data_IF_757483106585
#
_entry.id   IF_757483106585
#
_cell.length_a   1.000
_cell.length_b   1.000
_cell.length_c   1.000
_cell.angle_alpha   90.00
_cell.angle_beta   90.00
_cell.angle_gamma   90.00
#
_symmetry.space_group_name_H-M   'P 1'
#
loop_
_entity.id
_entity.type
_entity.pdbx_description
1 polymer ?
#
# COMPACT_ATOMS: atom_id res chain seq x y z
N UNK A 1 -13.41 6.28 -25.95
CA UNK A 1 -14.68 6.67 -26.02
C UNK A 1 -15.40 8.17 -25.08
N UNK A 2 -14.20 8.11 -24.28
CA UNK A 2 -14.62 9.17 -23.15
C UNK A 2 -13.49 10.30 -23.44
N UNK A 3 -13.20 10.96 -23.97
CA UNK A 3 -12.00 12.32 -24.46
C UNK A 3 -13.40 13.55 -24.40
N UNK A 4 -14.15 13.21 -25.04
CA UNK A 4 -15.25 14.27 -25.90
C UNK A 4 -15.80 15.18 -24.34
N UNK A 5 -15.94 14.57 -23.44
CA UNK A 5 -16.76 15.10 -22.14
C UNK A 5 -15.88 16.16 -21.37
N UNK A 6 -14.39 16.21 -21.42
CA UNK A 6 -13.24 16.71 -20.57
C UNK A 6 -13.23 18.22 -21.36
N UNK A 7 -13.23 18.36 -22.37
CA UNK A 7 -12.90 19.41 -23.27
C UNK A 7 -14.43 20.53 -23.10
N UNK A 8 -15.28 20.27 -22.97
CA UNK A 8 -16.55 21.04 -22.69
C UNK A 8 -16.70 22.00 -21.67
N UNK A 9 -16.36 21.73 -20.47
CA UNK A 9 -16.31 21.90 -18.79
C UNK A 9 -14.98 23.20 -19.03
N UNK A 10 -14.24 23.02 -19.81
CA UNK A 10 -13.21 23.92 -19.88
C UNK A 10 -13.14 24.96 -20.02
N UNK A 11 -13.79 25.10 -20.95
CA UNK A 11 -14.27 26.70 -22.18
C UNK A 11 -15.06 27.16 -21.52
N UNK A 12 -16.33 26.92 -20.84
CA UNK A 12 -17.02 27.77 -20.04
C UNK A 12 -16.68 28.73 -18.80
N UNK A 13 -15.32 28.10 -18.39
CA UNK A 13 -14.78 28.90 -16.89
C UNK A 13 -13.96 29.75 -17.29
N UNK A 14 -13.31 30.52 -18.65
CA UNK A 14 -12.81 31.74 -18.98
C UNK A 14 -13.91 32.73 -19.20
N UNK A 15 -14.83 32.74 -19.76
CA UNK A 15 -15.40 33.74 -20.09
C UNK A 15 -15.93 35.12 -19.16
N UNK A 16 -16.37 34.77 -17.66
CA UNK A 16 -16.42 35.35 -16.15
C UNK A 16 -15.72 36.40 -16.34
N UNK A 17 -14.62 36.69 -16.36
CA UNK A 17 -13.45 37.57 -15.88
C UNK A 17 -13.12 38.83 -16.60
N UNK A 18 -13.57 39.03 -17.60
CA UNK A 18 -13.17 39.89 -18.56
C UNK A 18 -14.27 40.78 -19.24
N UNK A 19 -15.02 41.85 -18.47
CA UNK A 19 -15.93 43.08 -19.14
C UNK A 19 -16.43 43.50 -17.41
N UNK A 20 -14.97 44.33 -16.79
CA UNK A 20 -15.17 45.62 -16.24
C UNK A 20 -14.01 46.43 -16.46
N UNK A 21 -14.01 47.40 -18.11
CA UNK A 21 -13.23 47.97 -18.61
C UNK A 21 -13.62 49.39 -19.61
N UNK A 22 -13.83 50.31 -18.82
CA UNK A 22 -13.68 51.26 -19.68
C UNK A 22 -14.91 52.00 -20.45
N UNK A 23 -15.74 52.94 -19.08
CA UNK A 23 -16.11 54.60 -19.77
C UNK A 23 -15.60 55.34 -19.22
N UNK A 24 -14.70 56.05 -19.14
CA UNK A 24 -14.53 57.14 -18.98
C UNK A 24 -15.05 58.14 -20.06
N UNK A 25 -15.59 58.56 -20.55
CA UNK A 25 -15.94 60.33 -21.19
C UNK A 25 -15.56 61.12 -20.26
N UNK A 26 -14.49 62.07 -20.65
CA UNK A 26 -14.08 62.93 -19.83
C UNK A 26 -14.72 64.27 -21.09
N UNK A 27 -15.19 65.28 -20.94
CA UNK A 27 -15.69 66.51 -21.67
C UNK A 27 -17.09 67.28 -20.91
N UNK A 28 -17.15 68.35 -20.94
CA UNK A 28 -17.50 69.59 -20.92
C UNK A 28 -18.19 70.28 -19.81
N UNK A 29 -17.74 71.21 -18.58
CA UNK A 29 -18.02 71.83 -18.11
C UNK A 29 -19.11 72.84 -18.59
N UNK A 30 -20.27 73.02 -17.92
CA UNK A 30 -21.33 74.05 -18.14
C UNK A 30 -22.66 74.20 -17.64
N UNK A 31 -22.50 74.97 -16.78
CA UNK A 31 -23.94 75.32 -15.42
C UNK A 31 -25.11 74.30 -16.07
N UNK A 32 -25.03 73.05 -15.44
CA UNK A 32 -26.00 72.05 -15.23
C UNK A 32 -25.89 71.22 -14.18
N UNK A 33 -25.64 72.02 -12.61
CA UNK A 33 -25.54 70.80 -11.78
C UNK A 33 -26.49 69.81 -10.85
N UNK A 34 -28.27 70.34 -11.90
CA UNK A 34 -29.23 69.65 -10.75
C UNK A 34 -29.26 68.65 -12.09
N UNK A 35 -28.77 68.82 -13.37
CA UNK A 35 -29.16 67.79 -14.20
C UNK A 35 -27.80 66.26 -14.40
N UNK A 36 -26.57 67.30 -14.31
CA UNK A 36 -25.56 66.24 -13.93
C UNK A 36 -25.74 65.56 -12.51
N UNK A 37 -26.30 65.75 -11.58
CA UNK A 37 -26.75 65.13 -10.28
C UNK A 37 -27.41 63.93 -10.62
N UNK A 38 -28.12 64.66 -11.10
CA UNK A 38 -29.53 63.53 -11.77
C UNK A 38 -28.97 62.18 -12.31
N UNK A 39 -28.48 62.43 -13.02
CA UNK A 39 -27.60 61.63 -14.39
C UNK A 39 -26.60 60.62 -13.34
N UNK A 40 -25.99 61.10 -12.61
CA UNK A 40 -24.82 60.83 -11.87
C UNK A 40 -25.45 59.72 -10.62
N UNK A 41 -26.67 60.24 -10.36
CA UNK A 41 -27.43 59.28 -9.21
C UNK A 41 -27.85 58.05 -9.95
N UNK A 42 -29.01 58.74 -11.20
CA UNK A 42 -29.45 57.19 -12.15
C UNK A 42 -28.21 56.17 -12.50
N UNK A 43 -27.31 56.93 -13.30
CA UNK A 43 -26.04 55.76 -13.27
C UNK A 43 -25.25 54.88 -12.10
N UNK A 44 -25.70 55.25 -10.88
CA UNK A 44 -25.17 54.98 -9.81
C UNK A 44 -26.24 54.17 -9.33
N UNK A 45 -27.60 54.12 -9.69
CA UNK A 45 -28.44 53.48 -9.63
C UNK A 45 -28.36 52.12 -10.03
N UNK A 46 -28.28 52.39 -11.32
CA UNK A 46 -28.23 51.01 -12.45
C UNK A 46 -26.80 49.94 -11.66
N UNK A 47 -25.59 50.67 -11.68
CA UNK A 47 -24.84 50.14 -10.65
C UNK A 47 -24.53 49.05 -9.70
N UNK A 48 -25.58 50.41 -8.72
CA UNK A 48 -25.79 49.63 -7.81
C UNK A 48 -26.61 48.15 -8.05
N UNK A 49 -28.07 48.28 -9.10
CA UNK A 49 -28.64 47.00 -9.36
C UNK A 49 -27.45 46.01 -9.73
N UNK A 50 -26.69 46.14 -10.58
CA UNK A 50 -26.04 45.34 -11.36
C UNK A 50 -24.82 44.56 -10.21
N UNK A 51 -24.32 45.51 -9.48
CA UNK A 51 -23.88 44.95 -7.80
C UNK A 51 -24.64 43.94 -7.36
N UNK A 52 -25.53 44.34 -7.21
CA UNK A 52 -26.93 43.54 -6.13
C UNK A 52 -26.44 42.14 -7.08
N UNK A 53 -26.70 42.16 -8.29
CA UNK A 53 -27.14 40.80 -9.19
C UNK A 53 -25.91 40.14 -8.61
N UNK A 54 -24.32 40.77 -9.53
CA UNK A 54 -23.07 40.04 -9.16
C UNK A 54 -22.78 39.35 -7.98
N UNK A 55 -23.19 40.49 -6.42
CA UNK A 55 -23.40 39.63 -5.48
C UNK A 55 -24.06 38.45 -5.11
N UNK A 56 -25.41 38.65 -5.20
CA UNK A 56 -25.92 37.48 -5.89
C UNK A 56 -25.33 36.05 -6.12
N UNK A 57 -25.02 36.44 -7.16
CA UNK A 57 -24.01 35.19 -8.38
C UNK A 57 -22.90 35.16 -7.42
N UNK A 58 -21.82 35.73 -6.83
CA UNK A 58 -20.95 35.63 -5.74
C UNK A 58 -21.06 34.72 -5.31
N UNK A 59 -22.17 35.07 -4.42
CA UNK A 59 -22.56 34.14 -3.21
C UNK A 59 -22.84 32.74 -3.11
N UNK A 60 -23.58 32.65 -4.29
CA UNK A 60 -23.68 31.24 -5.25
C UNK A 60 -22.58 30.39 -5.52
N UNK A 61 -21.41 31.02 -6.07
CA UNK A 61 -20.57 30.49 -6.30
C UNK A 61 -19.35 30.27 -5.23
N UNK A 62 -19.50 31.27 -4.20
CA UNK A 62 -19.04 30.80 -2.71
C UNK A 62 -19.73 29.43 -2.20
N UNK A 63 -21.36 28.83 -2.16
CA UNK A 63 -21.65 28.03 -1.56
C UNK A 63 -21.39 26.78 -2.42
N UNK A 64 -21.09 26.92 -4.07
CA UNK A 64 -21.23 25.54 -5.03
C UNK A 64 -18.89 25.72 -4.66
N UNK A 65 -18.59 26.29 -3.95
CA UNK A 65 -16.83 26.02 -3.74
C UNK A 65 -17.44 25.27 -2.55
N UNK A 66 -17.44 25.87 -1.66
CA UNK A 66 -17.53 25.46 -0.34
C UNK A 66 -18.31 24.03 -0.37
N UNK A 67 -19.13 23.64 -1.27
CA UNK A 67 -20.14 22.22 -1.43
C UNK A 67 -18.93 21.14 -1.95
N UNK A 68 -18.15 21.65 -3.01
CA UNK A 68 -17.25 21.16 -3.73
C UNK A 68 -15.75 20.50 -2.71
N UNK A 69 -15.64 21.34 -1.75
CA UNK A 69 -14.50 21.38 -0.85
C UNK A 69 -15.42 20.16 -0.08
N UNK A 70 -16.23 20.50 0.74
CA UNK A 70 -16.98 19.36 1.35
C UNK A 70 -17.47 18.05 1.38
N UNK A 71 -17.76 17.99 -0.28
CA UNK A 71 -17.83 16.55 -1.00
C UNK A 71 -16.63 15.60 -1.08
N UNK A 72 -15.62 17.11 -1.18
CA UNK A 72 -13.85 16.37 -1.19
C UNK A 72 -13.81 15.82 -0.33
N UNK A 73 -13.74 16.71 0.91
CA UNK A 73 -13.25 16.17 2.18
C UNK A 73 -13.87 15.21 3.03
N UNK A 74 -14.99 14.76 2.88
CA UNK A 74 -15.65 13.26 2.75
C UNK A 74 -15.24 12.41 2.56
N UNK A 75 -14.83 12.25 1.54
CA UNK A 75 -13.47 11.58 0.55
C UNK A 75 -12.70 11.14 1.04
N UNK A 76 -12.05 11.85 1.92
CA UNK A 76 -10.59 12.03 2.62
C UNK A 76 -10.78 11.12 3.08
N UNK A 77 -11.69 10.85 4.43
CA UNK A 77 -11.88 10.04 5.73
C UNK A 77 -11.62 8.36 5.59
N UNK A 78 -12.36 7.87 4.22
CA UNK A 78 -11.88 6.52 4.28
C UNK A 78 -10.39 6.11 3.91
N UNK A 79 -10.25 7.09 2.96
CA UNK A 79 -8.54 6.72 2.27
C UNK A 79 -7.75 7.06 3.16
N UNK A 80 -8.25 7.84 4.23
CA UNK A 80 -7.25 8.33 5.17
C UNK A 80 -6.46 7.05 6.20
N UNK A 81 -7.85 6.40 6.60
CA UNK A 81 -7.82 4.97 7.47
C UNK A 81 -7.17 4.18 6.45
N UNK A 82 -7.05 4.07 5.33
CA UNK A 82 -6.95 2.83 4.59
C UNK A 82 -5.17 3.36 4.68
N UNK A 83 -4.65 4.65 4.68
CA UNK A 83 -3.48 4.95 4.06
C UNK A 83 -2.55 4.66 5.73
N UNK A 84 -3.36 4.99 6.56
CA UNK A 84 -2.98 4.38 8.00
C UNK A 84 -2.84 3.29 8.15
N UNK A 85 -3.64 2.09 7.74
CA UNK A 85 -3.49 0.68 7.96
C UNK A 85 -2.54 0.46 7.14
N UNK A 86 -2.58 0.75 6.00
CA UNK A 86 -1.46 0.03 4.91
C UNK A 86 -0.04 0.40 5.72
N UNK A 87 0.52 1.98 5.71
CA UNK A 87 1.66 2.30 6.16
C UNK A 87 1.91 1.15 7.36
N UNK A 88 1.45 1.24 8.50
CA UNK A 88 1.53 0.53 9.41
C UNK A 88 1.12 -1.38 9.39
N UNK A 89 1.24 -1.79 8.64
CA UNK A 89 0.99 -3.00 8.07
C UNK A 89 2.62 -3.23 7.27
N UNK A 90 2.89 -1.83 6.31
CA UNK A 90 4.09 -2.26 5.55
C UNK A 90 5.85 -2.65 6.25
N UNK A 91 6.30 -3.66 5.62
CA UNK A 91 7.67 -3.93 6.32
C UNK A 91 8.26 -3.31 5.32
N UNK A 92 8.93 -2.51 5.31
CA UNK A 92 10.38 -1.58 4.57
C UNK A 92 11.49 -2.29 3.76
N UNK A 93 11.91 -3.76 5.29
CA UNK A 93 12.69 -4.92 4.71
C UNK A 93 12.06 -5.39 3.30
N UNK A 94 10.45 -5.74 3.11
CA UNK A 94 10.42 -6.35 2.36
C UNK A 94 9.84 -5.32 0.96
N UNK A 95 10.66 -4.36 0.81
CA UNK A 95 10.44 -3.77 -0.28
C UNK A 95 11.82 -3.41 -1.08
N UNK A 96 11.92 -3.57 -2.60
CA UNK A 96 13.32 -3.00 -3.11
C UNK A 96 13.47 -1.13 -3.05
N UNK A 97 12.14 -0.56 -3.12
CA UNK A 97 12.89 1.03 -2.61
C UNK A 97 11.65 1.35 -1.77
N UNK A 98 12.44 1.86 -0.89
CA UNK A 98 11.52 2.77 0.45
C UNK A 98 10.97 4.18 0.40
N UNK A 99 11.59 4.55 -1.14
CA UNK A 99 10.86 6.08 -0.91
C UNK A 99 9.55 6.32 -1.09
N UNK A 100 8.75 5.41 -1.78
CA UNK A 100 7.67 5.44 -2.46
C UNK A 100 6.43 5.54 -1.06
N UNK A 101 7.13 4.40 0.43
CA UNK A 101 6.51 4.68 1.45
C UNK A 101 7.00 6.11 2.19
N UNK A 102 8.03 6.39 2.21
CA UNK A 102 8.63 7.75 2.70
C UNK A 102 7.45 9.02 2.26
N UNK A 103 7.30 8.86 0.51
CA UNK A 103 6.56 9.69 0.00
C UNK A 103 4.79 9.47 0.43
N UNK A 104 4.60 8.48 0.74
CA UNK A 104 2.97 8.24 1.20
C UNK A 104 2.74 9.02 2.64
N UNK A 105 4.06 8.73 3.85
CA UNK A 105 3.96 9.06 5.11
C UNK A 105 3.84 10.55 4.46
N UNK A 106 4.64 11.51 3.86
CA UNK A 106 4.86 12.65 3.97
C UNK A 106 2.99 13.04 3.21
N UNK A 107 2.60 12.71 2.27
CA UNK A 107 1.27 12.77 1.36
C UNK A 107 0.80 12.87 2.37
N UNK A 108 0.35 11.24 3.24
CA UNK A 108 -0.67 11.49 4.58
C UNK A 108 -0.37 12.94 5.73
N UNK A 109 0.41 13.11 5.85
CA UNK A 109 0.55 14.59 6.55
C UNK A 109 0.22 15.95 6.03
N UNK A 110 -0.03 15.90 4.45
CA UNK A 110 -0.80 16.98 4.09
C UNK A 110 -1.91 16.13 3.65
N UNK A 111 -2.46 15.13 3.50
CA UNK A 111 -4.08 15.34 3.42
C UNK A 111 -4.88 15.75 4.44
N UNK A 112 -3.84 15.21 6.10
CA UNK A 112 -4.52 15.74 7.32
C UNK A 112 -4.28 17.41 7.31
N UNK A 113 -3.82 18.05 6.81
CA UNK A 113 -3.74 19.56 6.72
C UNK A 113 -4.45 20.06 5.72
N UNK A 114 -4.18 19.61 4.66
CA UNK A 114 -5.55 20.30 3.63
C UNK A 114 -7.07 19.59 3.55
N UNK A 115 -7.08 18.63 4.41
CA UNK A 115 -8.36 18.54 4.43
C UNK A 115 -9.02 19.69 6.02
N UNK A 116 -8.76 20.21 5.96
CA UNK A 116 -9.22 21.48 7.42
C UNK A 116 -10.12 22.38 6.98
N UNK A 117 -11.11 23.04 6.90
CA UNK A 117 -11.98 24.00 7.00
C UNK A 117 -11.55 25.26 8.20
N UNK A 118 -10.93 24.74 8.92
CA UNK A 118 -10.59 25.29 10.41
C UNK A 118 -9.66 25.42 11.06
N UNK A 119 -8.63 26.52 11.19
CA UNK A 119 -7.47 26.74 11.58
C UNK A 119 -6.52 25.98 12.73
N UNK A 120 -7.75 25.08 13.60
CA UNK A 120 -7.57 24.17 14.26
C UNK A 120 -7.20 22.61 13.87
N UNK A 121 -6.16 22.11 13.75
CA UNK A 121 -6.56 20.77 13.52
C UNK A 121 -7.11 19.50 14.63
N UNK A 122 -8.78 19.16 14.13
CA UNK A 122 -8.61 18.26 15.13
C UNK A 122 -8.21 17.31 14.03
N UNK A 123 -7.59 16.33 14.98
CA UNK A 123 -6.95 15.08 14.91
C UNK A 123 -7.78 14.08 14.11
N UNK A 124 -7.44 13.90 12.95
CA UNK A 124 -8.52 12.69 12.21
C UNK A 124 -8.60 11.29 12.76
N UNK A 125 -9.67 11.75 13.46
CA UNK A 125 -10.08 10.50 14.02
C UNK A 125 -11.55 9.68 13.57
N UNK A 126 -11.93 8.82 13.72
CA UNK A 126 -12.79 8.19 13.22
C UNK A 126 -14.29 8.84 13.60
N UNK A 127 -14.33 10.11 14.33
CA UNK A 127 -15.56 11.23 14.39
C UNK A 127 -15.32 12.61 13.77
N UNK A 128 -14.30 12.69 12.59
CA UNK A 128 -14.10 13.68 12.15
C UNK A 128 -15.39 14.15 11.46
N UNK A 129 -16.20 15.12 12.20
CA UNK A 129 -17.63 15.90 11.06
C UNK A 129 -16.77 16.85 10.98
N UNK A 130 -17.04 17.01 9.24
CA UNK A 130 -16.21 17.95 8.27
C UNK A 130 -17.93 18.83 8.41
N UNK A 131 -17.71 20.22 9.75
CA UNK A 131 -19.13 20.81 9.37
C UNK A 131 -18.85 22.15 8.02
N UNK A 132 -19.94 21.58 7.53
CA UNK A 132 -20.07 22.65 6.26
C UNK A 132 -20.46 23.99 7.17
N UNK A 133 -19.82 24.99 6.56
CA UNK A 133 -19.51 26.45 6.73
C UNK A 133 -21.13 27.04 6.26
N UNK A 134 -21.43 27.53 6.73
CA UNK A 134 -22.61 28.52 6.59
C UNK A 134 -22.83 29.29 5.14
N UNK A 135 -23.91 29.17 4.36
CA UNK A 135 -23.66 30.29 2.68
C UNK A 135 -23.98 31.44 3.26
N UNK A 136 -22.98 32.00 2.56
CA UNK A 136 -22.56 33.34 2.88
C UNK A 136 -24.15 34.47 2.64
N UNK A 137 -24.01 35.26 3.91
CA UNK A 137 -25.39 36.07 4.19
C UNK A 137 -25.27 37.33 3.17
N UNK A 138 -26.02 37.66 2.52
CA UNK A 138 -26.06 38.84 1.74
C UNK A 138 -26.52 39.69 2.86
N UNK A 139 -26.03 41.21 2.45
CA UNK A 139 -26.27 42.73 3.02
C UNK A 139 -27.64 42.43 2.90
N UNK A 140 -28.14 43.38 3.47
CA UNK A 140 -29.82 43.92 3.37
C UNK A 140 -29.81 45.31 2.15
N UNK A 141 -30.37 44.68 1.23
CA UNK A 141 -30.55 45.83 0.21
C UNK A 141 -30.99 47.41 0.95
N UNK A 142 -29.95 48.09 0.54
CA UNK A 142 -30.27 49.65 0.62
C UNK A 142 -30.11 50.44 0.02
N UNK A 143 -31.52 51.37 -0.17
CA UNK A 143 -31.68 52.27 -1.09
C UNK A 143 -31.63 53.79 -0.79
N UNK A 144 -30.15 54.59 -1.03
CA UNK A 144 -30.14 55.51 -0.30
C UNK A 144 -30.67 56.78 -1.62
N UNK A 145 -30.68 57.50 -0.31
CA UNK A 145 -31.90 58.70 -1.74
C UNK A 145 -30.78 60.13 -1.99
N UNK A 146 -29.70 59.73 -1.83
CA UNK A 146 -28.30 60.92 -2.23
C UNK A 146 -27.60 60.19 -3.15
N UNK A 147 -26.71 60.93 -3.86
CA UNK A 147 -25.55 60.03 -5.15
C UNK A 147 -24.29 59.82 -3.35
N UNK A 148 -24.22 60.77 -2.54
CA UNK A 148 -23.07 60.44 -1.76
C UNK A 148 -23.34 58.82 -1.16
N UNK A 149 -25.04 59.06 -0.73
CA UNK A 149 -25.01 57.66 -0.44
C UNK A 149 -25.02 56.45 -0.99
N UNK A 150 -25.71 56.41 -2.49
CA UNK A 150 -25.54 55.40 -3.50
C UNK A 150 -23.64 55.34 -4.13
N UNK A 151 -23.23 55.83 -3.51
CA UNK A 151 -21.53 55.89 -3.91
C UNK A 151 -20.88 54.76 -2.81
N UNK A 152 -21.21 55.07 -1.64
CA UNK A 152 -20.67 54.99 -0.48
C UNK A 152 -21.45 52.71 -0.65
N UNK A 153 -22.92 52.80 -0.85
CA UNK A 153 -23.80 51.59 -1.03
C UNK A 153 -23.18 50.78 -2.38
N UNK A 154 -22.92 51.18 -3.47
CA UNK A 154 -22.07 51.01 -4.47
C UNK A 154 -20.18 50.52 -4.46
N UNK A 155 -19.50 51.12 -3.53
CA UNK A 155 -18.24 50.65 -3.14
C UNK A 155 -18.71 49.44 -2.21
N UNK A 156 -19.41 49.59 -1.03
CA UNK A 156 -19.78 48.43 -0.28
C UNK A 156 -19.94 47.54 -1.01
N UNK A 157 -21.06 47.18 -1.94
CA UNK A 157 -21.28 46.15 -2.79
C UNK A 157 -20.38 45.69 -3.94
N UNK A 158 -19.31 46.64 -4.52
CA UNK A 158 -17.92 46.08 -5.20
C UNK A 158 -16.98 45.06 -3.74
N UNK A 159 -16.72 45.72 -2.59
CA UNK A 159 -15.72 45.16 -2.02
C UNK A 159 -16.48 44.08 -1.07
N UNK A 160 -18.08 43.82 -1.43
CA UNK A 160 -18.40 42.56 -1.22
C UNK A 160 -18.28 41.32 -2.09
N UNK A 161 -18.86 41.46 -3.43
CA UNK A 161 -17.97 41.07 -4.62
C UNK A 161 -16.59 40.36 -4.45
N UNK A 162 -16.07 41.31 -4.41
CA UNK A 162 -14.71 41.01 -3.90
C UNK A 162 -13.99 40.12 -3.27
N UNK A 163 -15.03 40.53 -1.71
CA UNK A 163 -14.52 39.36 -1.04
C UNK A 163 -15.12 37.77 -1.23
N UNK A 164 -16.18 37.99 -2.06
CA UNK A 164 -16.85 36.30 -1.91
C UNK A 164 -16.29 35.96 -3.01
N UNK A 165 -16.07 36.75 -3.92
CA UNK A 165 -14.71 35.91 -5.47
C UNK A 165 -13.68 35.15 -5.03
N UNK A 166 -12.80 36.17 -3.88
CA UNK A 166 -11.62 35.43 -3.22
C UNK A 166 -11.83 34.30 -2.20
N UNK A 167 -13.22 34.32 -1.34
CA UNK A 167 -13.73 33.11 -1.22
C UNK A 167 -13.89 31.90 -1.66
N UNK A 168 -14.16 31.79 -3.13
CA UNK A 168 -14.62 30.64 -3.66
C UNK A 168 -13.14 30.23 -4.36
N UNK A 169 -12.48 31.40 -4.70
CA UNK A 169 -11.04 30.48 -5.12
C UNK A 169 -9.87 30.41 -4.38
N UNK A 170 -10.84 30.60 -2.78
CA UNK A 170 -9.88 30.02 -1.82
C UNK A 170 -10.02 28.59 -1.68
N UNK A 171 -11.79 28.45 -1.73
CA UNK A 171 -12.25 26.97 -1.97
C UNK A 171 -11.69 26.58 -2.92
N UNK A 172 -11.65 26.69 -4.17
CA UNK A 172 -11.63 25.87 -5.13
C UNK A 172 -10.00 25.61 -5.35
N UNK A 173 -9.03 26.36 -4.68
CA UNK A 173 -7.74 26.11 -4.43
C UNK A 173 -7.63 25.13 -3.69
N UNK A 174 -8.26 24.76 -2.49
CA UNK A 174 -7.90 24.41 -1.63
C UNK A 174 -8.98 22.86 -2.00
N UNK A 175 -10.04 22.51 -2.72
CA UNK A 175 -10.33 21.80 -3.43
C UNK A 175 -9.40 20.81 -4.14
N UNK A 176 -8.36 21.83 -5.31
CA UNK A 176 -7.94 21.25 -5.89
C UNK A 176 -6.12 20.95 -5.44
N UNK A 177 -5.59 21.29 -4.63
CA UNK A 177 -4.83 20.73 -3.24
C UNK A 177 -5.29 19.53 -2.82
N UNK A 178 -6.56 19.27 -2.27
CA UNK A 178 -7.22 18.02 -1.45
C UNK A 178 -7.02 16.90 -2.80
N UNK A 179 -7.53 17.07 -3.79
CA UNK A 179 -7.87 15.87 -5.36
C UNK A 179 -6.47 15.44 -5.43
N UNK A 180 -5.48 16.78 -5.36
CA UNK A 180 -4.39 16.55 -5.86
C UNK A 180 -3.40 15.48 -4.86
N UNK A 181 -4.00 15.75 -3.72
CA UNK A 181 -3.24 14.66 -2.62
C UNK A 181 -4.15 13.09 -2.39
N UNK A 182 -5.11 13.50 -2.83
CA UNK A 182 -5.53 12.33 -2.60
C UNK A 182 -5.67 11.24 -3.77
N UNK A 183 -5.19 11.80 -5.13
CA UNK A 183 -4.55 10.90 -6.19
C UNK A 183 -3.16 10.77 -6.27
N UNK A 184 -2.70 11.29 -5.11
CA UNK A 184 -0.55 10.72 -4.96
C UNK A 184 -1.22 9.91 -4.07
N UNK A 185 -1.95 9.78 -2.80
CA UNK A 185 -2.11 8.96 -1.83
C UNK A 185 -1.95 7.79 -2.89
N UNK A 186 -3.15 6.95 -3.49
CA UNK A 186 -3.51 6.36 -4.42
C UNK A 186 -2.32 5.80 -4.97
N UNK A 187 -1.93 6.92 -5.95
CA UNK A 187 -0.45 6.18 -7.16
C UNK A 187 0.46 6.09 -5.75
N UNK A 188 0.81 6.53 -5.04
CA UNK A 188 2.17 5.82 -4.22
C UNK A 188 2.01 4.73 -3.39
N UNK A 189 0.80 4.02 -2.89
CA UNK A 189 0.10 3.19 -2.55
C UNK A 189 0.77 1.74 -3.30
N UNK A 190 0.25 2.33 -4.91
CA UNK A 190 0.18 1.42 -5.98
C UNK A 190 1.80 1.15 -6.36
N UNK A 191 2.71 2.13 -6.02
CA UNK A 191 3.96 2.16 -6.18
C UNK A 191 4.59 1.61 -5.11
N UNK A 192 4.20 1.77 -3.69
CA UNK A 192 4.43 0.82 -2.62
C UNK A 192 4.66 -0.74 -2.89
N UNK A 193 3.54 -0.88 -3.45
CA UNK A 193 2.98 -2.52 -3.64
C UNK A 193 3.90 -3.15 -5.18
N UNK A 194 4.03 -2.31 -6.11
CA UNK A 194 5.44 -2.45 -7.10
C UNK A 194 6.46 -2.83 -6.66
N UNK A 195 6.75 -2.07 -6.16
CA UNK A 195 8.08 -2.45 -4.81
C UNK A 195 8.30 -3.79 -4.54
N UNK A 196 7.15 -4.05 -3.45
CA UNK A 196 6.79 -5.30 -2.63
C UNK A 196 7.16 -6.36 -3.69
N UNK A 197 6.36 -5.98 -5.21
CA UNK A 197 6.03 -7.10 -5.99
C UNK A 197 7.53 -7.14 -6.43
N UNK A 198 8.34 -6.31 -6.89
CA UNK A 198 9.88 -6.49 -7.09
C UNK A 198 10.72 -7.13 -6.27
N UNK A 199 10.70 -7.08 -5.13
CA UNK A 199 11.14 -7.79 -3.86
C UNK A 199 10.97 -9.16 -3.88
N UNK A 200 9.28 -9.78 -4.11
CA UNK A 200 9.05 -10.79 -4.08
C UNK A 200 9.44 -11.60 -5.14
N UNK A 201 10.06 -10.81 -6.39
CA UNK A 201 10.51 -11.47 -7.85
C UNK A 201 12.23 -11.99 -7.16
N UNK A 202 12.59 -10.81 -7.08
CA UNK A 202 14.00 -11.22 -6.20
C UNK A 202 14.25 -12.77 -5.04
N UNK A 203 12.94 -12.76 -4.12
CA UNK A 203 13.35 -13.15 -3.14
C UNK A 203 12.96 -15.49 -3.65
N UNK A 204 11.93 -15.45 -4.99
CA UNK A 204 12.12 -16.51 -5.27
C UNK A 204 13.45 -16.84 -6.47
N UNK A 205 14.34 -15.60 -6.49
CA UNK A 205 15.40 -16.17 -7.09
C UNK A 205 16.56 -16.55 -5.99
N UNK A 206 16.19 -16.11 -5.17
CA UNK A 206 17.51 -16.05 -3.65
C UNK A 206 17.29 -17.32 -3.19
N UNK A 207 15.77 -17.76 -3.06
CA UNK A 207 15.23 -18.77 -1.90
C UNK A 207 15.21 -20.03 -2.89
N UNK A 208 15.59 -20.17 -3.97
CA UNK A 208 15.66 -21.70 -5.02
C UNK A 208 15.31 -22.78 -4.46
N UNK A 209 15.64 -22.99 -3.31
CA UNK A 209 15.62 -24.49 -2.10
C UNK A 209 13.94 -24.60 -1.77
N UNK A 210 13.32 -23.83 -1.52
CA UNK A 210 12.06 -23.64 -1.17
C UNK A 210 11.13 -24.44 -1.98
N UNK A 211 10.07 -25.07 -1.16
CA UNK A 211 9.21 -26.54 -2.03
C UNK A 211 8.43 -25.32 -2.99
N UNK A 212 8.74 -26.39 -3.95
CA UNK A 212 7.02 -25.71 -4.89
C UNK A 212 5.81 -25.27 -4.53
N UNK A 213 5.36 -25.68 -3.89
CA UNK A 213 4.12 -24.98 -3.01
C UNK A 213 4.23 -23.67 -2.75
N UNK A 214 5.61 -23.40 -1.76
CA UNK A 214 5.62 -22.41 -1.58
C UNK A 214 5.76 -21.45 -2.39
N UNK A 215 6.91 -21.58 -3.38
CA UNK A 215 7.33 -20.86 -4.46
C UNK A 215 5.89 -20.18 -5.37
N UNK A 216 5.13 -20.99 -5.49
CA UNK A 216 3.44 -21.43 -6.20
C UNK A 216 3.07 -20.48 -5.58
N UNK A 217 3.13 -19.93 -4.11
CA UNK A 217 1.89 -19.00 -3.43
C UNK A 217 2.60 -17.68 -3.44
N UNK A 218 3.91 -17.79 -3.47
CA UNK A 218 4.68 -16.44 -3.71
C UNK A 218 4.38 -16.07 -4.86
N UNK A 219 4.06 -16.77 -6.30
CA UNK A 219 3.98 -16.12 -7.30
C UNK A 219 2.41 -15.45 -7.94
N UNK A 220 1.49 -16.24 -6.69
CA UNK A 220 0.39 -16.40 -6.92
C UNK A 220 -0.06 -14.82 -5.97
N UNK A 221 0.40 -14.95 -4.81
CA UNK A 221 0.61 -13.41 -4.23
C UNK A 221 1.18 -12.11 -4.77
N UNK A 222 2.35 -12.27 -5.50
CA UNK A 222 2.86 -11.20 -6.10
C UNK A 222 1.76 -10.63 -7.36
N UNK A 223 1.14 -11.65 -7.83
CA UNK A 223 0.11 -11.57 -9.12
C UNK A 223 -0.88 -10.83 -8.26
N UNK A 224 -1.44 -11.34 -7.46
CA UNK A 224 -2.56 -10.31 -6.45
C UNK A 224 -1.97 -9.05 -6.14
N UNK A 225 -1.15 -8.26 -6.32
CA UNK A 225 -0.28 -7.03 -5.39
C UNK A 225 -1.07 -6.14 -6.70
N UNK A 226 -1.70 -6.81 -7.91
CA UNK A 226 -2.23 -5.87 -8.87
C UNK A 226 -3.25 -5.91 -9.27
N UNK A 227 -3.78 -6.75 -8.24
CA UNK A 227 -5.45 -6.90 -8.17
C UNK A 227 -6.27 -5.97 -7.93
N UNK A 228 -6.87 -5.04 -8.80
CA UNK A 228 -7.41 -3.32 -7.86
C UNK A 228 -8.70 -3.59 -7.42
N UNK A 229 -9.09 -4.95 -7.44
CA UNK A 229 -10.28 -5.47 -6.53
C UNK A 229 -10.57 -5.58 -4.75
N UNK A 230 -9.07 -6.16 -4.49
CA UNK A 230 -8.54 -6.38 -2.71
C UNK A 230 -8.00 -4.81 -2.42
N UNK A 231 -8.26 -4.52 -1.55
CA UNK A 231 -7.30 -3.67 -0.65
C UNK A 231 -5.77 -3.74 -0.60
N UNK A 232 -5.04 -2.00 -0.70
CA UNK A 232 -3.69 -2.45 -0.82
C UNK A 232 -3.28 -3.04 -0.09
N UNK A 233 -3.78 -2.97 1.63
CA UNK A 233 -3.56 -3.88 2.61
C UNK A 233 -3.55 -5.10 2.55
N UNK A 234 -4.55 -5.71 2.34
CA UNK A 234 -4.75 -7.07 1.89
C UNK A 234 -4.14 -7.38 1.23
N UNK A 235 -3.78 -7.27 -0.25
CA UNK A 235 -2.58 -7.38 -0.90
C UNK A 235 -1.60 -7.98 -0.47
N UNK A 236 -1.37 -6.98 0.26
CA UNK A 236 0.60 -6.85 0.89
C UNK A 236 0.23 -7.70 2.46
N UNK A 237 -0.81 -8.05 2.82
CA UNK A 237 -0.81 -9.04 4.41
C UNK A 237 -0.77 -10.51 3.60
N UNK A 238 -1.03 -10.84 2.18
CA UNK A 238 -1.33 -12.27 1.55
C UNK A 238 0.10 -12.14 1.17
N UNK A 239 1.08 -10.90 0.63
CA UNK A 239 2.61 -10.98 -0.36
C UNK A 239 3.09 -11.71 1.14
N UNK A 240 3.39 -10.63 2.10
CA UNK A 240 4.02 -11.01 3.28
C UNK A 240 3.80 -11.77 4.04
N UNK A 241 3.05 -12.90 4.09
CA UNK A 241 3.22 -14.12 4.42
C UNK A 241 3.48 -14.68 3.68
N UNK A 242 3.53 -14.73 2.51
CA UNK A 242 3.81 -16.07 1.48
C UNK A 242 5.27 -15.59 0.99
N UNK A 243 6.16 -14.40 1.64
CA UNK A 243 7.80 -14.33 1.66
C UNK A 243 7.55 -14.85 2.48
N UNK A 244 7.46 -14.93 3.89
CA UNK A 244 8.12 -15.78 5.11
C UNK A 244 7.51 -17.07 5.05
N UNK A 245 6.91 -17.59 4.29
CA UNK A 245 6.71 -18.94 3.81
C UNK A 245 7.64 -19.16 3.54
N UNK A 246 8.11 -18.34 2.25
CA UNK A 246 9.02 -19.20 1.23
C UNK A 246 10.53 -19.18 2.03
N UNK A 247 10.96 -18.35 2.73
CA UNK A 247 12.39 -18.24 3.59
C UNK A 247 12.45 -19.27 4.57
N UNK A 248 10.83 -19.92 5.09
CA UNK A 248 11.17 -20.71 6.28
C UNK A 248 11.51 -22.39 5.63
N UNK A 249 10.89 -22.37 4.21
CA UNK A 249 10.96 -23.25 3.78
C UNK A 249 11.96 -23.74 2.80
N UNK A 250 12.59 -22.60 2.33
CA UNK A 250 14.14 -22.42 2.17
C UNK A 250 14.82 -22.96 3.15
N UNK A 251 15.04 -22.44 4.30
CA UNK A 251 15.70 -23.10 5.55
C UNK A 251 15.56 -23.89 5.82
N UNK A 252 14.31 -24.63 5.32
CA UNK A 252 13.97 -26.15 6.52
C UNK A 252 14.86 -26.92 5.28
N UNK A 253 14.76 -26.74 3.63
CA UNK A 253 15.38 -27.54 2.58
C UNK A 253 17.15 -27.31 3.06
N UNK A 254 17.47 -26.26 3.40
CA UNK A 254 18.69 -26.20 3.61
C UNK A 254 19.29 -26.99 4.92
N UNK A 255 18.35 -26.98 6.10
CA UNK A 255 18.83 -27.78 6.70
C UNK A 255 18.78 -28.96 6.84
N UNK A 256 18.47 -29.76 6.46
CA UNK A 256 17.81 -31.34 5.26
C UNK A 256 18.61 -31.92 4.61
N UNK A 257 19.10 -30.80 3.89
CA UNK A 257 20.43 -31.32 3.05
C UNK A 257 22.11 -31.19 3.41
N UNK A 258 21.90 -30.15 4.97
CA UNK A 258 23.37 -30.15 5.42
C UNK A 258 22.90 -31.30 6.82
N UNK A 259 22.14 -31.62 7.05
CA UNK A 259 21.85 -33.17 7.97
C UNK A 259 22.24 -34.38 7.00
N UNK A 260 21.59 -34.62 6.06
CA UNK A 260 22.07 -35.57 4.63
C UNK A 260 23.07 -35.49 4.66
N UNK A 261 24.03 -34.28 4.81
CA UNK A 261 25.75 -34.83 4.15
C UNK A 261 26.07 -34.90 5.41
N UNK A 262 25.88 -34.54 6.53
CA UNK A 262 26.40 -35.20 8.11
C UNK A 262 26.34 -36.51 8.05
N UNK A 263 24.89 -37.00 8.09
CA UNK A 263 24.99 -38.34 8.09
C UNK A 263 25.48 -39.32 6.76
N UNK A 264 25.89 -38.76 5.81
CA UNK A 264 26.69 -39.53 4.84
C UNK A 264 28.21 -39.93 5.13
N UNK A 265 28.65 -37.99 5.64
CA UNK A 265 30.01 -38.09 5.89
C UNK A 265 30.17 -39.13 7.09
N UNK A 266 28.85 -39.19 7.96
CA UNK A 266 29.38 -39.95 9.16
C UNK A 266 29.18 -41.89 8.61
N UNK A 267 28.38 -42.10 7.74
CA UNK A 267 28.70 -43.29 6.89
C UNK A 267 29.72 -43.57 6.25
N UNK A 268 30.43 -43.05 5.53
CA UNK A 268 31.53 -42.90 5.09
C UNK A 268 32.62 -42.77 5.85
N UNK A 269 33.34 -42.48 7.07
CA UNK A 269 33.52 -42.81 8.23
C UNK A 269 33.74 -44.20 8.49
N UNK A 270 32.61 -44.45 9.22
CA UNK A 270 32.26 -46.04 9.60
C UNK A 270 32.71 -46.97 8.43
N UNK A 271 32.49 -46.87 7.92
CA UNK A 271 32.63 -47.45 6.01
C UNK A 271 33.84 -47.95 6.53
N UNK A 272 34.98 -47.06 6.19
CA UNK A 272 36.39 -47.08 5.96
C UNK A 272 36.78 -47.40 7.07
N UNK A 273 36.33 -46.90 9.08
CA UNK A 273 37.09 -47.45 9.84
C UNK A 273 36.33 -49.28 10.28
N UNK A 274 35.19 -49.48 9.36
CA UNK A 274 34.85 -51.19 8.92
C UNK A 274 35.90 -51.65 8.34
N UNK A 275 36.43 -51.24 6.92
CA UNK A 275 37.16 -51.77 6.03
C UNK A 275 38.05 -51.93 6.79
N UNK A 276 38.87 -51.38 7.44
CA UNK A 276 40.85 -51.34 8.45
C UNK A 276 40.34 -52.27 9.29
N UNK A 277 39.03 -52.50 9.98
CA UNK A 277 39.05 -53.49 11.04
C UNK A 277 38.65 -54.67 10.13
N UNK A 278 37.91 -54.61 8.84
CA UNK A 278 38.25 -55.81 8.66
C UNK A 278 39.36 -56.83 7.72
N UNK A 279 40.36 -55.81 7.26
CA UNK A 279 41.36 -56.22 6.66
C UNK A 279 42.69 -56.46 8.15
N UNK A 280 42.43 -55.52 9.27
CA UNK A 280 43.39 -55.68 10.49
C UNK A 280 42.72 -57.33 11.14
N UNK A 281 41.63 -57.73 11.24
CA UNK A 281 41.24 -59.08 11.53
C UNK A 281 41.87 -60.05 10.69
N UNK A 282 41.69 -59.69 9.53
CA UNK A 282 41.93 -61.02 8.16
C UNK A 282 43.58 -61.33 7.71
N UNK A 283 44.64 -59.91 8.24
CA UNK A 283 45.81 -59.85 8.74
C UNK A 283 45.99 -60.49 10.17
N UNK A 284 45.31 -60.80 10.82
CA UNK A 284 45.66 -61.49 12.26
C UNK A 284 45.56 -62.80 11.92
N UNK A 285 43.91 -63.35 11.52
CA UNK A 285 43.76 -64.49 11.27
C UNK A 285 44.66 -65.18 10.02
N UNK A 286 45.50 -64.59 9.24
CA UNK A 286 46.44 -64.76 8.44
C UNK A 286 47.67 -65.51 9.46
N UNK A 287 47.80 -64.14 10.33
CA UNK A 287 49.40 -64.49 10.90
C UNK A 287 48.88 -65.88 11.86
N UNK A 288 47.71 -66.29 12.07
CA UNK A 288 47.12 -67.18 13.28
C UNK A 288 47.49 -68.27 12.71
N UNK A 289 46.97 -68.21 10.91
CA UNK A 289 46.74 -69.89 10.47
C UNK A 289 48.36 -69.88 10.23
N UNK A 290 49.18 -68.80 9.99
CA UNK A 290 50.81 -69.41 9.46
C UNK A 290 51.17 -69.53 11.04
N UNK A 291 51.05 -69.29 11.83
CA UNK A 291 51.57 -69.59 13.25
C UNK A 291 50.94 -70.88 13.57
N UNK A 292 50.02 -71.13 13.01
CA UNK A 292 49.41 -72.63 13.27
C UNK A 292 49.92 -74.04 11.91
N UNK A 293 50.23 -73.01 11.71
CA UNK A 293 51.24 -74.31 10.38
C UNK A 293 52.55 -74.12 10.78
N UNK A 294 53.31 -73.30 11.36
CA UNK A 294 54.74 -73.34 11.70
C UNK A 294 54.30 -74.15 13.40
N UNK A 295 53.52 -74.90 13.65
CA UNK A 295 53.82 -75.38 15.12
C UNK A 295 54.30 -76.96 14.72
N UNK A 296 55.35 -77.27 15.28
CA UNK A 296 55.51 -78.90 15.34
C UNK A 296 54.57 -79.80 15.94
N UNK A 297 54.07 -81.02 14.64
CA UNK A 297 53.39 -81.71 14.78
C UNK A 297 53.78 -82.71 16.22
N UNK A 298 52.16 -82.62 16.88
CA UNK A 298 52.46 -83.05 18.17
C UNK A 298 52.89 -84.79 17.86
N UNK A 299 53.28 -85.34 18.93
CA UNK A 299 53.39 -86.99 18.38
C UNK A 299 52.22 -87.71 18.60
N UNK A 300 52.19 -89.13 17.89
CA UNK A 300 50.79 -89.50 17.42
C UNK A 300 50.08 -90.12 18.63
N UNK A 301 49.46 -90.27 19.52
CA UNK A 301 48.84 -90.37 20.48
C UNK A 301 47.94 -91.77 19.90
N UNK A 302 47.76 -92.58 20.20
CA UNK A 302 47.05 -94.11 20.23
C UNK A 302 45.46 -93.91 20.13
N UNK A 303 45.26 -94.47 19.23
CA UNK A 303 43.18 -94.23 18.99
C UNK A 303 42.67 -95.18 20.02
N UNK A 304 41.46 -94.64 20.84
CA UNK A 304 40.49 -95.21 21.56
C UNK A 304 39.43 -95.68 20.68
N UNK A 305 38.58 -97.12 21.01
CA UNK A 305 37.70 -97.57 20.38
C UNK A 305 36.48 -96.76 20.10
N UNK A 306 35.81 -97.20 18.98
CA UNK A 306 34.34 -97.01 18.50
C UNK A 306 33.55 -96.98 19.86
N UNK A 307 32.65 -96.15 19.91
CA UNK A 307 31.76 -96.05 21.09
C UNK A 307 30.55 -95.45 20.23
N UNK A 308 29.19 -95.85 20.75
CA UNK A 308 27.96 -96.46 19.44
C UNK A 308 27.26 -95.01 19.36
N UNK A 309 26.61 -94.66 17.77
CA UNK A 309 25.62 -93.94 17.30
C UNK A 309 24.65 -93.81 18.55
N UNK A 310 24.04 -92.24 18.51
CA UNK A 310 22.89 -92.33 19.16
C UNK A 310 22.14 -91.37 18.05
N UNK A 311 20.78 -92.38 17.93
CA UNK A 311 19.39 -92.27 16.85
C UNK A 311 19.08 -90.57 16.54
N UNK A 312 18.34 -89.86 15.65
CA UNK A 312 18.12 -89.21 15.35
C UNK A 312 16.89 -88.40 16.07
N UNK A 313 16.64 -87.79 16.76
CA UNK A 313 15.57 -86.72 17.57
C UNK A 313 14.39 -86.05 16.45
N UNK A 314 13.27 -85.53 16.03
CA UNK A 314 12.44 -85.00 14.75
C UNK A 314 12.52 -83.72 15.29
N UNK A 315 12.40 -82.98 14.09
CA UNK A 315 12.32 -81.82 14.00
C UNK A 315 10.68 -81.08 14.38
N UNK A 316 10.39 -80.43 14.92
CA UNK A 316 8.85 -79.90 15.10
C UNK A 316 8.87 -78.33 14.26
N UNK A 317 7.51 -78.77 13.38
CA UNK A 317 6.74 -78.70 12.56
C UNK A 317 6.20 -76.55 12.59
N UNK A 318 6.70 -76.05 11.50
CA UNK A 318 6.34 -74.96 11.12
C UNK A 318 5.05 -74.90 11.12
N UNK A 319 4.37 -73.52 11.84
CA UNK A 319 3.02 -73.37 11.81
C UNK A 319 2.46 -72.08 11.17
N UNK A 320 1.62 -71.36 10.74
CA UNK A 320 1.96 -69.86 9.94
C UNK A 320 0.88 -69.37 10.66
N UNK A 321 1.05 -68.27 10.85
CA UNK A 321 -0.09 -67.16 11.46
C UNK A 321 -0.10 -66.17 10.45
N UNK A 322 -1.69 -66.23 10.36
CA UNK A 322 -2.89 -65.10 9.11
C UNK A 322 -2.48 -63.82 9.78
N UNK A 323 -2.76 -63.06 9.11
CA UNK A 323 -3.46 -62.23 8.28
C UNK A 323 -4.21 -61.71 9.26
N UNK A 324 -4.28 -59.98 9.58
CA UNK A 324 -5.77 -59.04 9.80
C UNK A 324 -5.39 -58.15 9.64
N UNK A 325 -6.14 -57.62 8.26
CA UNK A 325 -6.89 -56.32 8.09
C UNK A 325 -7.33 -55.38 9.50
N UNK A 326 -7.74 -54.66 9.11
CA UNK A 326 -8.68 -53.30 9.33
C UNK A 326 -8.57 -52.48 10.49
N UNK A 327 -8.14 -51.07 10.46
CA UNK A 327 -9.29 -50.19 10.24
C UNK A 327 -8.36 -49.12 9.95
#
# INVERSE_FOLDING_TARGET
>A
MNDQLTKKTRTRRRLVGTAVAGAIVAGCAFAATPVIDVLRYNALVAEHKQLRTDMEAAADTVTASQDAFYDTSTQVLPLYSEVIEFITTIRPDFLTDAAPLNDLIATKSSLEKTSYMHEKPHKLGVKAVFDKAPAPRLPAPVYPTSVEGLTLAVDHSRAVVTQYTGAAQTFDTKTDALRSDIEAAKRLMEKVLDSASKFGRQQLAEYDKADLGSQAMLKLAIAHLEDTHVTPRDRYIEFESAVVDLRKSHAAAVAEEERIKRELEEAERAAKEAEEAARRAAEEEARRIEEERNKPAPPPTQAPDPTPTPTPTPTPSEEPKEDTSAD
#
